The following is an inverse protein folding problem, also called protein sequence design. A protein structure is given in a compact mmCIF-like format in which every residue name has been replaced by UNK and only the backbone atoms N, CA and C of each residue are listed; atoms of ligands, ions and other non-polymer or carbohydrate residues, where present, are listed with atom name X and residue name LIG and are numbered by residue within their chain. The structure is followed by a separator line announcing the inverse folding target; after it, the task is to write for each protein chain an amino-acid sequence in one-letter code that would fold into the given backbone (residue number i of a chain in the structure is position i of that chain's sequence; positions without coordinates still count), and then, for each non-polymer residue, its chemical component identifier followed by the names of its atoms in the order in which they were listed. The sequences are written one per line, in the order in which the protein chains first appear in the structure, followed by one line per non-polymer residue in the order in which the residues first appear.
data_IF_636447675401
#
_entry.id   IF_636447675401
#
_cell.length_a   1.000
_cell.length_b   1.000
_cell.length_c   1.000
_cell.angle_alpha   90.00
_cell.angle_beta   90.00
_cell.angle_gamma   90.00
#
_symmetry.space_group_name_H-M   'P 1'
#
loop_
_entity.id
_entity.type
_entity.pdbx_description
1 polymer ?
#
# COMPACT_ATOMS: atom_id res chain seq x y z
N UNK A 1 -52.40 7.48 15.68
CA UNK A 1 -52.14 7.99 14.57
C UNK A 1 -50.21 8.44 15.01
N UNK A 2 -49.68 7.54 15.92
CA UNK A 2 -48.94 8.47 17.03
C UNK A 2 -47.57 6.88 16.88
N UNK A 3 -47.23 6.04 16.08
CA UNK A 3 -45.79 4.85 15.75
C UNK A 3 -45.39 4.96 14.70
N UNK A 4 -45.31 5.85 13.57
CA UNK A 4 -44.96 6.27 12.07
C UNK A 4 -43.94 7.12 12.25
N UNK A 5 -43.77 7.91 13.13
CA UNK A 5 -42.70 8.90 13.08
C UNK A 5 -41.52 8.61 14.00
N UNK A 6 -41.64 7.65 14.34
CA UNK A 6 -40.12 7.26 14.91
C UNK A 6 -39.46 6.35 14.52
N UNK A 7 -39.59 5.82 13.58
CA UNK A 7 -38.69 5.17 12.93
C UNK A 7 -37.68 5.81 11.29
N UNK A 8 -38.47 7.12 10.88
CA UNK A 8 -37.81 8.11 10.41
C UNK A 8 -36.58 8.65 10.93
N UNK A 9 -36.57 8.92 12.48
CA UNK A 9 -35.21 9.32 12.91
C UNK A 9 -33.99 8.75 13.50
N UNK A 10 -33.97 7.50 13.11
CA UNK A 10 -33.03 6.86 13.18
C UNK A 10 -31.94 6.37 11.51
N UNK A 11 -32.73 6.76 11.03
CA UNK A 11 -31.38 7.07 9.36
C UNK A 11 -30.81 8.17 9.22
N UNK A 12 -30.64 9.13 10.02
CA UNK A 12 -29.56 10.38 9.78
C UNK A 12 -28.80 10.88 11.05
N UNK A 13 -27.70 9.77 11.15
CA UNK A 13 -26.49 9.66 11.76
C UNK A 13 -25.47 8.46 11.66
N UNK A 14 -24.85 7.84 10.58
CA UNK A 14 -23.82 6.97 10.73
C UNK A 14 -22.96 7.70 12.00
N UNK A 15 -23.15 7.18 12.99
CA UNK A 15 -22.21 7.48 14.50
C UNK A 15 -20.71 7.35 13.32
N UNK A 16 -19.96 7.54 12.66
CA UNK A 16 -18.30 7.16 12.51
C UNK A 16 -17.87 7.18 14.19
N UNK A 17 -17.48 5.49 14.72
CA UNK A 17 -17.36 5.43 15.89
C UNK A 17 -15.32 5.29 15.43
N UNK A 18 -14.73 6.12 14.04
CA UNK A 18 -13.76 6.87 14.08
C UNK A 18 -13.10 7.44 15.16
N UNK A 19 -14.36 8.68 15.67
CA UNK A 19 -13.66 9.94 16.11
C UNK A 19 -13.67 9.24 17.94
N UNK A 20 -14.08 8.11 18.34
CA UNK A 20 -13.62 7.26 19.64
C UNK A 20 -12.34 6.87 19.47
N UNK A 21 -12.04 6.00 18.30
CA UNK A 21 -10.80 5.37 17.85
C UNK A 21 -9.59 5.77 17.82
N UNK A 22 -9.43 6.94 17.72
CA UNK A 22 -8.47 8.11 17.91
C UNK A 22 -7.96 8.82 18.40
N UNK A 23 -8.73 9.52 19.09
CA UNK A 23 -8.10 10.62 20.25
C UNK A 23 -7.65 9.91 21.72
N UNK A 24 -8.06 8.61 21.89
CA UNK A 24 -6.95 8.12 22.93
C UNK A 24 -5.81 7.71 22.95
N UNK A 25 -5.30 7.47 21.56
CA UNK A 25 -3.91 7.02 21.27
C UNK A 25 -2.88 8.02 21.68
N UNK A 26 -3.79 9.59 21.92
CA UNK A 26 -2.96 10.88 21.86
C UNK A 26 -2.49 10.97 23.15
N UNK A 27 -3.42 10.85 23.98
CA UNK A 27 -3.11 10.98 25.36
C UNK A 27 -2.08 10.20 26.59
N UNK A 28 -1.36 9.62 25.54
CA UNK A 28 -0.09 8.69 26.00
C UNK A 28 1.37 9.25 25.58
N UNK A 29 1.85 9.91 24.36
CA UNK A 29 2.91 10.37 24.30
C UNK A 29 2.84 11.99 24.41
N UNK A 30 2.12 12.96 24.93
CA UNK A 30 2.76 13.91 25.36
C UNK A 30 4.38 14.34 26.17
N UNK A 31 5.46 13.65 25.59
CA UNK A 31 6.08 14.55 25.74
C UNK A 31 6.34 15.59 25.11
N UNK A 32 5.92 17.17 25.38
CA UNK A 32 6.37 18.29 25.73
C UNK A 32 7.16 19.03 25.13
N UNK A 33 7.44 18.74 24.11
CA UNK A 33 8.27 19.83 23.36
C UNK A 33 8.46 20.91 23.56
N UNK A 34 8.69 21.80 24.95
CA UNK A 34 8.15 23.10 25.02
C UNK A 34 9.83 24.02 24.88
N UNK A 35 9.26 24.33 23.40
CA UNK A 35 10.23 25.55 22.85
C UNK A 35 9.65 27.12 23.20
N UNK A 36 10.61 27.25 24.94
CA UNK A 36 10.35 28.35 25.39
C UNK A 36 11.69 29.18 24.35
N UNK A 37 11.90 30.45 24.33
CA UNK A 37 12.90 30.66 23.98
C UNK A 37 13.87 31.44 25.01
N UNK A 38 14.95 31.53 24.96
CA UNK A 38 15.63 31.83 26.11
C UNK A 38 16.40 33.17 26.19
N UNK A 39 16.25 33.98 27.10
CA UNK A 39 16.80 35.20 27.30
C UNK A 39 18.06 35.06 27.74
N UNK A 40 19.18 36.17 27.39
CA UNK A 40 20.35 35.77 27.47
C UNK A 40 21.10 36.06 29.18
N UNK A 41 21.76 35.15 29.78
CA UNK A 41 22.61 35.74 30.13
C UNK A 41 24.43 34.85 30.41
N UNK A 42 25.58 35.33 30.41
CA UNK A 42 26.83 35.18 30.61
C UNK A 42 27.34 34.34 31.25
N UNK A 43 28.14 33.38 31.25
CA UNK A 43 29.47 32.88 31.74
C UNK A 43 29.82 31.49 31.96
N UNK A 44 31.55 32.13 31.18
CA UNK A 44 32.46 30.89 31.50
C UNK A 44 32.60 29.12 31.19
N UNK A 45 33.18 28.30 30.05
CA UNK A 45 34.18 27.50 29.94
C UNK A 45 34.29 26.52 31.50
N UNK A 46 34.58 25.19 30.55
CA UNK A 46 35.19 24.12 31.03
C UNK A 46 34.87 23.09 30.27
N UNK A 47 36.48 22.47 29.32
CA UNK A 47 36.90 21.24 28.71
C UNK A 47 36.15 20.11 28.80
N UNK A 48 35.90 20.01 27.20
CA UNK A 48 36.21 18.52 26.81
C UNK A 48 35.68 17.01 26.98
N UNK A 49 34.80 16.95 26.43
CA UNK A 49 34.69 15.40 26.32
C UNK A 49 34.08 15.58 24.57
N UNK A 50 35.30 14.63 23.89
CA UNK A 50 34.48 14.43 21.96
C UNK A 50 34.18 12.77 22.22
N UNK A 51 33.08 12.60 21.83
CA UNK A 51 32.77 11.19 21.67
C UNK A 51 31.75 11.13 20.46
N UNK A 52 32.16 10.73 19.47
CA UNK A 52 31.20 10.75 18.04
C UNK A 52 29.85 10.77 17.89
N UNK A 53 29.59 11.60 17.49
CA UNK A 53 28.30 12.07 16.90
C UNK A 53 28.48 11.74 15.55
N UNK A 54 27.79 10.14 15.07
CA UNK A 54 27.68 9.99 14.01
C UNK A 54 26.81 10.98 13.12
N UNK A 55 26.73 11.33 12.06
CA UNK A 55 26.16 12.08 11.36
C UNK A 55 25.05 11.82 10.70
N UNK A 56 24.13 12.50 11.92
CA UNK A 56 22.69 12.64 11.36
C UNK A 56 22.54 13.77 10.54
N UNK A 57 22.31 13.38 9.13
CA UNK A 57 22.32 13.89 7.83
C UNK A 57 21.20 15.29 8.47
N UNK A 58 21.29 16.64 8.26
CA UNK A 58 20.67 17.17 8.46
C UNK A 58 19.41 18.12 7.65
N UNK A 59 19.05 17.10 6.67
CA UNK A 59 18.09 17.84 5.46
C UNK A 59 16.78 17.34 6.02
N UNK A 60 16.49 16.49 6.80
CA UNK A 60 15.00 16.07 7.11
C UNK A 60 14.21 17.11 8.04
N UNK A 61 15.09 17.48 8.79
CA UNK A 61 13.83 18.12 9.50
C UNK A 61 14.21 19.74 9.39
N UNK A 62 14.88 20.21 8.44
CA UNK A 62 15.18 21.69 7.75
C UNK A 62 13.72 21.60 6.94
N UNK A 63 13.57 20.39 6.00
CA UNK A 63 12.10 20.42 4.93
C UNK A 63 11.29 20.73 5.65
N UNK A 64 10.34 20.38 7.47
CA UNK A 64 9.84 20.73 7.65
C UNK A 64 9.57 22.13 8.03
N UNK A 65 10.52 22.31 8.30
CA UNK A 65 10.97 24.08 9.03
C UNK A 65 10.48 24.81 8.29
N UNK A 66 10.97 24.19 7.14
CA UNK A 66 10.97 25.50 5.56
C UNK A 66 9.89 25.78 5.49
N UNK A 67 8.86 24.00 5.32
CA UNK A 67 7.85 24.20 5.01
C UNK A 67 6.91 24.98 6.12
N UNK A 68 6.90 24.80 7.26
CA UNK A 68 6.11 25.16 8.88
C UNK A 68 6.30 26.68 8.46
N UNK A 69 7.28 27.57 8.00
CA UNK A 69 7.67 28.90 8.06
C UNK A 69 7.16 29.50 6.81
N UNK A 70 6.91 28.95 5.71
CA UNK A 70 6.18 29.44 4.43
C UNK A 70 4.77 29.39 4.88
N UNK A 71 4.11 28.54 5.13
CA UNK A 71 3.20 28.56 5.48
C UNK A 71 2.35 29.62 6.53
N UNK A 72 3.33 29.58 7.32
CA UNK A 72 3.27 30.98 8.67
C UNK A 72 3.16 32.26 8.25
N UNK A 73 4.08 32.06 6.77
CA UNK A 73 4.01 33.68 6.14
C UNK A 73 2.21 34.28 5.76
N UNK A 74 1.49 33.32 5.41
CA UNK A 74 -0.19 33.30 5.14
C UNK A 74 -0.51 33.49 5.83
N UNK A 75 -1.99 34.67 5.94
CA UNK A 75 -2.55 34.94 6.85
C UNK A 75 -3.50 34.48 6.99
N UNK A 76 -4.20 33.84 8.15
CA UNK A 76 -5.96 33.55 8.30
C UNK A 76 -6.59 34.16 7.74
N UNK A 77 -7.77 33.31 7.35
CA UNK A 77 -9.17 34.04 6.61
C UNK A 77 -9.75 34.71 7.27
N UNK A 78 -11.19 35.60 7.10
CA UNK A 78 -11.32 35.78 8.24
C UNK A 78 -13.63 34.83 7.38
N UNK A 79 -14.33 34.80 8.46
CA UNK A 79 -15.92 34.30 7.49
C UNK A 79 -15.85 34.96 6.39
N UNK A 80 -16.07 36.34 6.50
CA UNK A 80 -16.35 37.04 5.54
C UNK A 80 -15.74 36.43 4.10
N UNK A 81 -14.33 36.70 3.87
CA UNK A 81 -13.44 36.02 3.07
C UNK A 81 -13.08 34.81 2.58
N UNK A 82 -13.96 33.84 3.16
CA UNK A 82 -13.68 32.54 3.08
C UNK A 82 -15.45 32.72 2.45
N UNK A 83 -16.40 33.14 2.63
CA UNK A 83 -17.43 33.01 1.67
C UNK A 83 -17.57 33.72 0.15
N UNK A 84 -16.33 34.52 0.28
CA UNK A 84 -16.07 35.05 -1.17
C UNK A 84 -15.16 34.37 -1.92
N UNK A 85 -14.60 33.82 -0.93
CA UNK A 85 -13.85 32.59 -2.10
C UNK A 85 -14.48 31.20 -2.01
N UNK A 86 -15.66 30.94 -1.45
CA UNK A 86 -16.00 29.92 -1.74
C UNK A 86 -17.36 29.89 -2.84
N UNK A 87 -17.84 31.26 -3.42
CA UNK A 87 -18.49 31.48 -4.68
C UNK A 87 -17.49 31.44 -5.64
N UNK A 88 -16.44 32.09 -5.44
CA UNK A 88 -15.28 31.87 -6.80
C UNK A 88 -14.77 30.59 -7.28
N UNK A 89 -14.86 29.60 -5.86
CA UNK A 89 -14.56 28.26 -6.33
C UNK A 89 -16.10 27.75 -6.80
N UNK A 90 -16.63 27.85 -6.38
CA UNK A 90 -17.94 26.97 -6.84
C UNK A 90 -18.22 27.53 -8.08
N UNK A 91 -18.01 28.57 -8.89
CA UNK A 91 -18.13 29.21 -10.08
C UNK A 91 -17.23 28.37 -11.04
N UNK A 92 -15.55 28.04 -10.41
CA UNK A 92 -14.82 27.46 -11.31
C UNK A 92 -15.12 26.10 -11.10
N UNK A 93 -15.59 25.54 -10.17
CA UNK A 93 -16.14 24.06 -10.53
C UNK A 93 -17.57 23.97 -11.83
N UNK A 94 -17.90 24.78 -11.85
CA UNK A 94 -19.32 24.68 -12.70
C UNK A 94 -18.91 25.00 -13.81
N UNK A 95 -17.99 25.82 -14.72
CA UNK A 95 -17.10 25.57 -15.09
C UNK A 95 -16.28 24.37 -15.71
N UNK A 96 -16.01 23.95 -14.58
CA UNK A 96 -15.09 22.63 -14.92
C UNK A 96 -16.09 21.42 -15.33
N UNK A 97 -17.53 21.36 -14.47
CA UNK A 97 -18.15 20.46 -15.05
C UNK A 97 -18.69 20.34 -16.31
N UNK A 98 -18.71 21.52 -16.93
CA UNK A 98 -18.95 21.72 -18.53
C UNK A 98 -18.00 21.63 -18.98
N UNK A 99 -16.70 21.55 -18.61
CA UNK A 99 -15.16 21.19 -19.24
C UNK A 99 -15.36 19.47 -19.41
N UNK A 100 -16.01 18.61 -18.54
CA UNK A 100 -15.57 17.37 -18.20
C UNK A 100 -17.24 16.82 -19.04
N UNK A 101 -18.11 17.40 -19.59
CA UNK A 101 -19.12 16.85 -20.43
C UNK A 101 -18.85 17.30 -21.54
N UNK A 102 -18.07 18.12 -22.07
CA UNK A 102 -17.64 18.12 -23.35
C UNK A 102 -16.15 17.62 -23.59
N UNK A 103 -15.79 17.07 -22.51
CA UNK A 103 -13.98 16.15 -22.87
C UNK A 103 -14.93 14.54 -22.97
N UNK A 104 -16.10 14.53 -22.70
CA UNK A 104 -16.89 12.52 -23.00
C UNK A 104 -17.67 13.04 -23.87
N UNK A 105 -17.90 13.96 -24.72
CA UNK A 105 -19.16 13.85 -25.69
C UNK A 105 -17.63 14.01 -27.05
N UNK A 106 -16.40 14.54 -26.50
CA UNK A 106 -15.72 14.76 -27.80
C UNK A 106 -14.43 13.23 -27.66
N UNK A 107 -14.22 12.85 -26.56
CA UNK A 107 -13.28 11.68 -26.49
C UNK A 107 -11.20 12.36 -26.55
N UNK A 108 -11.89 13.13 -26.53
CA UNK A 108 -10.39 14.00 -26.34
C UNK A 108 -10.48 15.33 -24.99
N UNK A 109 -8.90 15.85 -25.12
CA UNK A 109 -9.30 16.90 -24.03
C UNK A 109 -9.66 18.23 -24.95
N UNK A 110 -10.57 18.42 -24.30
CA UNK A 110 -10.93 19.76 -24.76
C UNK A 110 -10.13 21.27 -24.82
N UNK A 111 -10.02 22.13 -25.89
CA UNK A 111 -8.95 23.16 -25.91
C UNK A 111 -9.55 24.21 -25.42
N UNK A 112 -8.94 24.92 -24.60
CA UNK A 112 -9.36 26.43 -23.77
C UNK A 112 -10.39 27.26 -25.17
N UNK A 113 -10.13 27.48 -25.99
CA UNK A 113 -11.36 28.20 -26.91
C UNK A 113 -12.41 27.51 -27.38
N UNK A 114 -12.45 25.75 -27.36
CA UNK A 114 -13.67 25.59 -27.15
C UNK A 114 -14.92 25.61 -26.10
N UNK A 115 -13.87 25.82 -25.11
CA UNK A 115 -14.36 25.55 -23.77
C UNK A 115 -15.10 26.91 -23.50
N UNK A 116 -14.52 27.72 -23.77
CA UNK A 116 -14.66 28.83 -24.18
C UNK A 116 -16.33 29.37 -25.28
N UNK A 117 -16.30 28.44 -26.29
CA UNK A 117 -17.15 28.58 -26.77
C UNK A 117 -18.49 27.85 -26.40
N UNK A 118 -18.39 27.03 -25.97
CA UNK A 118 -18.98 26.30 -24.83
C UNK A 118 -20.01 26.82 -23.58
N UNK A 119 -19.21 27.65 -23.13
CA UNK A 119 -19.57 28.82 -21.95
C UNK A 119 -20.21 30.38 -22.46
N UNK A 120 -20.17 30.47 -24.26
CA UNK A 120 -20.41 31.36 -25.19
C UNK A 120 -20.09 32.99 -24.14
N UNK A 121 -18.80 32.52 -24.15
CA UNK A 121 -18.00 33.59 -23.72
C UNK A 121 -16.99 34.07 -24.03
N UNK A 122 -16.22 35.06 -24.67
CA UNK A 122 -15.07 35.38 -25.22
C UNK A 122 -14.15 35.12 -23.96
N UNK A 123 -13.21 34.56 -24.52
CA UNK A 123 -11.77 33.61 -24.34
C UNK A 123 -11.28 35.07 -23.72
N UNK A 124 -10.72 36.03 -24.06
CA UNK A 124 -10.20 36.87 -22.76
C UNK A 124 -10.93 36.87 -21.12
N UNK A 125 -12.43 37.07 -21.48
CA UNK A 125 -13.27 37.11 -20.22
C UNK A 125 -13.21 36.00 -19.44
N UNK A 126 -13.17 34.89 -20.56
CA UNK A 126 -13.40 33.48 -19.80
C UNK A 126 -12.03 33.05 -18.89
N UNK A 127 -10.81 33.09 -19.98
CA UNK A 127 -9.44 33.04 -19.26
C UNK A 127 -9.35 34.06 -17.77
N UNK A 128 -9.58 34.91 -17.81
CA UNK A 128 -9.74 35.76 -16.74
C UNK A 128 -10.95 34.95 -15.15
N UNK A 129 -11.71 34.98 -15.66
CA UNK A 129 -12.58 33.74 -14.96
C UNK A 129 -12.34 32.89 -14.54
N UNK A 130 -11.57 31.71 -15.17
CA UNK A 130 -10.89 30.37 -14.33
C UNK A 130 -9.51 30.80 -13.73
N UNK A 131 -8.41 32.37 -13.99
CA UNK A 131 -7.77 32.17 -13.39
C UNK A 131 -8.03 32.99 -12.22
N UNK A 132 -9.46 33.73 -11.71
CA UNK A 132 -9.55 33.95 -10.56
C UNK A 132 -10.17 33.15 -9.75
N UNK A 133 -10.82 31.92 -10.28
CA UNK A 133 -11.42 31.03 -9.46
C UNK A 133 -10.04 30.18 -9.13
N UNK A 134 -9.07 29.62 -10.19
CA UNK A 134 -8.21 28.90 -9.42
C UNK A 134 -7.43 29.82 -8.45
N UNK A 135 -7.33 31.03 -8.72
CA UNK A 135 -6.18 31.57 -7.64
C UNK A 135 -7.15 31.83 -6.12
N UNK A 136 -8.42 31.60 -6.18
CA UNK A 136 -9.39 31.43 -5.44
C UNK A 136 -9.27 30.19 -4.65
N UNK A 137 -9.20 29.32 -5.29
CA UNK A 137 -8.73 27.66 -4.41
C UNK A 137 -7.59 27.77 -4.36
N UNK A 138 -6.12 28.12 -4.60
CA UNK A 138 -5.27 28.26 -4.10
C UNK A 138 -4.65 28.95 -2.80
N UNK A 139 -5.81 30.16 -2.94
CA UNK A 139 -5.96 31.42 -1.46
C UNK A 139 -6.38 30.03 -0.50
N UNK A 140 -7.69 29.84 -0.47
CA UNK A 140 -8.32 29.04 0.47
C UNK A 140 -7.34 28.11 0.88
N UNK A 141 -7.21 27.29 0.01
CA UNK A 141 -6.09 25.56 0.96
C UNK A 141 -4.97 26.36 1.32
N UNK A 142 -4.06 27.49 0.86
CA UNK A 142 -3.54 27.65 1.19
C UNK A 142 -3.34 28.62 2.96
N UNK A 143 -4.01 29.52 3.25
CA UNK A 143 -4.66 29.94 4.11
C UNK A 143 -4.98 28.76 5.55
N UNK A 144 -5.38 27.27 4.88
CA UNK A 144 -5.51 26.40 5.81
C UNK A 144 -4.94 25.82 5.92
N UNK A 145 -3.73 25.30 5.68
CA UNK A 145 -2.66 24.10 5.64
C UNK A 145 -2.35 24.43 6.82
N UNK A 146 -2.19 25.48 8.18
CA UNK A 146 -1.68 25.14 9.55
C UNK A 146 -2.58 24.01 9.78
N UNK A 147 -3.98 24.38 9.46
CA UNK A 147 -5.08 23.23 9.93
C UNK A 147 -4.75 22.21 9.48
N UNK A 148 -4.48 21.79 8.69
CA UNK A 148 -3.59 20.09 8.11
C UNK A 148 -2.48 19.83 8.95
N UNK A 149 -1.67 20.92 9.36
CA UNK A 149 -0.35 20.12 10.58
C UNK A 149 -1.10 20.22 11.52
N UNK A 150 -1.81 20.70 12.10
CA UNK A 150 -2.74 20.49 13.78
C UNK A 150 -3.16 18.93 13.86
N UNK A 151 -3.74 18.51 13.15
CA UNK A 151 -4.13 17.55 12.59
C UNK A 151 -3.62 16.36 11.92
N UNK A 152 -2.87 16.66 11.50
CA UNK A 152 -1.33 15.14 11.15
C UNK A 152 -0.69 15.26 12.35
N UNK A 153 -0.55 16.30 13.12
CA UNK A 153 0.48 15.79 14.46
C UNK A 153 0.01 14.81 14.75
N UNK A 154 -1.67 14.65 15.56
CA UNK A 154 -2.30 13.44 15.92
C UNK A 154 -1.85 11.92 15.85
N UNK A 155 -1.23 12.10 14.57
CA UNK A 155 -1.10 10.55 13.78
C UNK A 155 0.16 9.99 13.12
N UNK A 156 0.95 10.98 14.07
CA UNK A 156 2.68 10.74 13.67
C UNK A 156 3.07 9.62 14.44
N UNK A 157 4.01 8.94 13.91
CA UNK A 157 4.48 7.26 14.29
C UNK A 157 3.73 6.34 13.74
N UNK A 158 2.63 5.80 13.04
CA UNK A 158 1.28 5.41 12.36
C UNK A 158 2.02 4.48 11.58
N UNK A 159 3.49 4.69 10.62
CA UNK A 159 4.53 4.16 9.85
C UNK A 159 4.51 5.04 8.83
N UNK A 160 3.60 6.09 8.92
CA UNK A 160 4.40 7.10 7.31
C UNK A 160 4.55 8.18 8.17
N UNK A 161 5.89 8.69 7.29
CA UNK A 161 6.33 10.02 7.14
C UNK A 161 5.06 11.42 7.93
N UNK A 162 5.69 12.12 8.81
CA UNK A 162 5.01 13.56 8.87
C UNK A 162 5.09 14.12 7.44
N UNK A 163 5.72 14.14 6.98
CA UNK A 163 5.40 14.54 5.73
C UNK A 163 4.35 14.14 4.78
N UNK A 164 4.21 12.80 4.91
CA UNK A 164 3.39 12.25 3.75
C UNK A 164 2.06 12.28 4.02
N UNK A 165 2.00 12.21 5.67
CA UNK A 165 1.13 12.48 6.42
C UNK A 165 -0.23 14.41 6.27
N UNK A 166 0.89 15.37 5.84
CA UNK A 166 0.69 16.47 5.87
C UNK A 166 0.44 16.41 4.34
N UNK A 167 1.07 15.95 2.96
CA UNK A 167 0.62 15.61 1.74
C UNK A 167 -0.90 15.39 1.58
N UNK A 168 -0.82 14.30 2.38
CA UNK A 168 -2.46 13.76 2.08
C UNK A 168 -3.39 14.07 2.95
N UNK A 169 -3.16 14.96 4.15
CA UNK A 169 -4.21 15.84 4.51
C UNK A 169 -4.33 17.15 3.39
N UNK A 170 -3.25 17.25 2.89
CA UNK A 170 -3.12 18.60 2.27
C UNK A 170 -4.51 18.25 0.75
N UNK A 171 -4.36 16.66 0.66
CA UNK A 171 -5.10 16.16 -0.51
C UNK A 171 -6.73 16.45 0.17
N UNK A 172 -6.53 15.91 1.13
CA UNK A 172 -7.97 16.18 1.69
C UNK A 172 -9.06 17.76 2.21
N UNK A 173 -8.20 18.60 2.27
CA UNK A 173 -7.91 20.07 2.51
C UNK A 173 -8.40 20.15 1.02
N UNK A 174 -8.04 19.73 0.06
CA UNK A 174 -8.08 20.32 -1.46
C UNK A 174 -9.95 20.01 -1.90
N UNK A 175 -9.67 18.84 -1.31
CA UNK A 175 -11.38 18.10 -1.45
C UNK A 175 -12.04 18.94 -0.66
N UNK A 176 -11.95 19.51 0.51
CA UNK A 176 -13.02 19.90 1.17
C UNK A 176 -13.00 21.21 0.19
N UNK A 177 -12.48 21.98 -0.30
CA UNK A 177 -12.48 23.41 -0.60
C UNK A 177 -13.21 23.48 -1.60
N UNK A 178 -13.31 22.18 -2.41
CA UNK A 178 -13.89 22.03 -3.46
C UNK A 178 -15.82 21.47 -3.33
N UNK A 179 -15.41 20.74 -2.61
CA UNK A 179 -17.02 20.54 -1.72
C UNK A 179 -17.54 21.29 -0.64
N UNK A 180 -16.88 22.51 -0.17
CA UNK A 180 -17.66 23.71 0.59
C UNK A 180 -18.69 24.56 0.26
N UNK A 181 -19.51 24.31 1.31
CA UNK A 181 -20.69 24.71 1.00
C UNK A 181 -20.98 26.19 2.30
N UNK A 182 -20.87 27.30 1.78
CA UNK A 182 -21.10 28.51 2.57
C UNK A 182 -22.66 29.04 2.68
N UNK A 183 -23.22 28.23 1.88
CA UNK A 183 -24.67 28.64 2.90
C UNK A 183 -25.62 28.17 3.87
N UNK A 184 -24.78 26.94 4.29
CA UNK A 184 -24.83 26.69 5.84
C UNK A 184 -24.55 26.79 6.85
N UNK A 185 -23.67 27.87 6.83
CA UNK A 185 -23.55 29.33 7.70
C UNK A 185 -22.36 28.57 8.28
N UNK A 186 -21.70 27.51 8.13
CA UNK A 186 -20.72 27.13 9.30
C UNK A 186 -19.22 27.27 8.54
N UNK A 187 -18.26 27.09 9.46
CA UNK A 187 -17.32 27.74 9.12
C UNK A 187 -16.52 26.46 8.25
N UNK A 188 -15.63 27.24 7.01
CA UNK A 188 -14.70 26.08 6.59
C UNK A 188 -14.19 25.29 7.65
N UNK A 189 -13.18 25.62 8.66
CA UNK A 189 -12.51 25.01 9.47
C UNK A 189 -13.26 23.68 10.12
N UNK A 190 -14.41 24.00 10.40
CA UNK A 190 -15.11 22.84 10.50
C UNK A 190 -15.51 21.43 9.55
N UNK A 191 -15.94 22.05 8.55
CA UNK A 191 -16.10 21.00 7.48
C UNK A 191 -14.47 20.22 6.93
N UNK A 192 -13.59 21.17 6.73
CA UNK A 192 -12.39 20.66 6.14
C UNK A 192 -11.67 19.70 7.20
N UNK A 193 -11.62 19.66 9.11
CA UNK A 193 -11.29 18.94 9.82
C UNK A 193 -12.01 17.34 9.30
N UNK A 194 -12.93 17.11 8.70
CA UNK A 194 -13.48 16.03 8.15
C UNK A 194 -12.39 15.13 7.40
N UNK A 195 -12.44 16.03 6.20
CA UNK A 195 -11.74 15.51 5.03
C UNK A 195 -10.65 15.26 5.06
N UNK A 196 -9.94 16.19 6.01
CA UNK A 196 -8.03 16.00 5.95
C UNK A 196 -8.38 14.83 7.05
N UNK A 197 -8.82 14.11 7.80
CA UNK A 197 -8.99 13.32 9.02
C UNK A 197 -9.21 12.06 8.10
N UNK A 198 -10.40 12.12 7.22
CA UNK A 198 -10.45 11.37 6.08
C UNK A 198 -9.50 10.60 5.21
N UNK A 199 -8.63 11.85 4.89
CA UNK A 199 -7.87 11.58 3.78
C UNK A 199 -6.11 10.83 4.88
N UNK A 200 -6.11 11.41 5.71
CA UNK A 200 -4.87 11.26 6.61
C UNK A 200 -5.13 9.64 6.84
N UNK A 201 -6.31 9.34 7.69
CA UNK A 201 -6.31 7.74 8.04
C UNK A 201 -6.67 6.57 6.87
N UNK A 202 -7.54 6.93 5.91
CA UNK A 202 -7.09 6.37 4.50
C UNK A 202 -5.73 6.25 3.95
N UNK A 203 -4.79 7.20 4.06
CA UNK A 203 -3.66 7.14 3.41
C UNK A 203 -2.79 6.33 4.27
N UNK A 204 -3.03 6.22 6.08
CA UNK A 204 -2.09 5.42 6.57
C UNK A 204 -2.35 4.24 6.54
N UNK A 205 -4.17 3.94 6.35
CA UNK A 205 -4.75 2.66 6.13
C UNK A 205 -4.13 2.19 4.64
N UNK A 206 -3.72 2.19 4.14
CA UNK A 206 -3.34 2.17 2.32
C UNK A 206 -1.58 1.78 2.28
N UNK A 207 -0.96 2.77 2.87
CA UNK A 207 0.49 3.17 2.54
C UNK A 207 1.37 2.94 3.71
N UNK A 208 0.76 2.51 4.83
CA UNK A 208 1.94 2.35 6.03
C UNK A 208 2.10 1.31 5.96
N UNK A 209 2.38 0.65 5.40
CA UNK A 209 2.42 -0.89 5.86
C UNK A 209 3.52 -1.42 4.12
N UNK A 210 5.07 -2.53 4.41
CA UNK A 210 5.13 -2.75 3.57
C UNK A 210 4.41 -3.33 2.77
N UNK A 211 3.88 -4.45 3.07
CA UNK A 211 3.00 -5.08 2.67
C UNK A 211 1.66 -4.58 2.42
N UNK A 212 0.84 -4.29 1.70
CA UNK A 212 -0.29 -3.35 1.92
C UNK A 212 -1.61 -5.01 1.97
N UNK A 213 -2.37 -4.35 2.43
CA UNK A 213 -3.58 -4.90 3.61
C UNK A 213 -5.04 -3.53 2.79
N UNK A 214 -5.84 -4.59 2.73
CA UNK A 214 -7.22 -4.14 2.20
C UNK A 214 -7.35 -2.80 3.37
N UNK A 215 -8.82 -2.35 3.22
CA UNK A 215 -8.95 -1.02 4.10
C UNK A 215 -9.77 -1.81 5.28
N UNK A 216 -10.90 -2.44 4.94
CA UNK A 216 -11.31 -3.11 5.96
C UNK A 216 -10.80 -4.13 7.20
N UNK A 217 -9.50 -4.96 6.12
CA UNK A 217 -8.80 -5.73 7.41
C UNK A 217 -7.85 -4.33 8.19
N UNK A 218 -7.40 -3.89 8.01
CA UNK A 218 -7.12 -2.29 8.72
C UNK A 218 -8.46 -1.89 9.75
N UNK A 219 -9.13 -1.33 9.28
CA UNK A 219 -10.61 -1.40 10.28
C UNK A 219 -10.73 -2.65 10.92
N UNK A 220 -10.89 -3.46 10.92
CA UNK A 220 -10.32 -4.85 11.51
C UNK A 220 -9.60 -5.46 12.37
N UNK A 221 -8.46 -4.86 12.26
CA UNK A 221 -7.25 -4.85 13.32
C UNK A 221 -7.58 -3.36 13.93
N UNK A 222 -7.28 -2.57 13.90
CA UNK A 222 -8.03 -1.31 14.67
C UNK A 222 -9.23 -1.51 15.57
N UNK A 223 -10.19 -2.06 15.13
CA UNK A 223 -11.26 -2.63 16.33
C UNK A 223 -10.97 -3.48 17.41
N UNK A 224 -10.38 -4.66 16.77
CA UNK A 224 -9.80 -5.76 17.32
C UNK A 224 -8.56 -5.05 18.87
N UNK A 225 -7.73 -3.97 18.26
CA UNK A 225 -6.67 -3.26 19.62
C UNK A 225 -7.83 -2.50 20.50
N UNK A 226 -9.07 -1.55 20.04
CA UNK A 226 -9.55 -0.89 21.02
C UNK A 226 -10.36 -1.97 21.68
N UNK A 227 -11.00 -3.35 21.47
CA UNK A 227 -11.82 -4.10 21.99
C UNK A 227 -10.82 -4.78 23.25
N UNK A 228 -9.69 -5.31 22.42
CA UNK A 228 -8.32 -5.70 23.39
C UNK A 228 -7.97 -4.53 24.71
N UNK A 229 -8.05 -3.65 24.48
CA UNK A 229 -7.78 -1.90 25.34
C UNK A 229 -8.83 -1.98 26.47
N UNK A 230 -10.36 -2.35 25.91
CA UNK A 230 -11.44 -1.97 26.64
C UNK A 230 -11.59 -3.05 27.04
N UNK A 231 -11.75 -4.42 27.18
CA UNK A 231 -11.37 -5.87 27.98
C UNK A 231 -9.68 -5.42 29.15
N UNK A 232 -9.08 -5.15 28.40
CA UNK A 232 -7.72 -5.08 29.76
C UNK A 232 -7.94 -4.02 30.65
N UNK A 233 -8.84 -3.15 30.44
CA UNK A 233 -9.08 -1.89 31.43
C UNK A 233 -10.57 -2.63 32.32
N UNK A 234 -11.10 -3.59 31.48
CA UNK A 234 -12.42 -3.79 32.10
C UNK A 234 -12.11 -4.91 33.21
N UNK A 235 -10.63 -6.06 32.93
CA UNK A 235 -10.29 -7.13 33.77
C UNK A 235 -9.29 -7.02 34.44
N UNK A 236 -9.09 -6.06 33.97
CA UNK A 236 -6.95 -5.54 34.79
C UNK A 236 -5.86 -6.66 34.51
N UNK A 237 -6.67 -7.35 33.41
CA UNK A 237 -5.47 -8.36 32.55
C UNK A 237 -5.37 -8.51 31.03
N UNK A 238 -4.84 -8.72 30.64
CA UNK A 238 -4.71 -9.30 29.24
C UNK A 238 -5.71 -10.25 28.62
N UNK A 239 -6.47 -9.66 27.98
CA UNK A 239 -8.07 -10.76 27.45
C UNK A 239 -7.32 -11.86 26.87
N UNK A 240 -8.32 -12.92 27.04
CA UNK A 240 -8.17 -14.59 26.20
C UNK A 240 -8.84 -13.90 24.65
N UNK A 241 -7.99 -14.65 23.58
CA UNK A 241 -8.21 -14.77 22.39
C UNK A 241 -10.08 -15.20 22.27
N UNK A 242 -10.76 -16.06 23.24
CA UNK A 242 -11.89 -16.01 23.37
C UNK A 242 -12.53 -15.17 23.58
N UNK A 243 -12.31 -14.42 24.44
CA UNK A 243 -13.04 -12.87 25.10
C UNK A 243 -13.30 -12.54 24.01
N UNK A 244 -12.02 -11.84 23.23
CA UNK A 244 -12.01 -10.84 21.72
C UNK A 244 -12.76 -11.39 21.08
N UNK A 245 -12.79 -12.70 20.46
CA UNK A 245 -13.43 -13.13 19.80
C UNK A 245 -15.51 -12.99 19.80
N UNK A 246 -15.76 -13.35 21.25
CA UNK A 246 -16.53 -13.22 21.66
C UNK A 246 -17.32 -11.39 21.51
N UNK A 247 -16.84 -11.06 22.34
CA UNK A 247 -16.90 -9.45 22.45
C UNK A 247 -17.12 -8.84 20.28
N UNK A 248 -16.28 -9.59 19.78
CA UNK A 248 -16.28 -9.26 18.21
C UNK A 248 -17.11 -9.89 17.61
N UNK A 249 -18.28 -10.72 17.86
CA UNK A 249 -18.98 -11.25 17.13
C UNK A 249 -18.12 -12.17 15.95
N UNK A 250 -17.61 -12.63 15.79
CA UNK A 250 -16.39 -13.20 15.18
C UNK A 250 -16.08 -15.17 15.63
N UNK A 251 -15.36 -15.74 14.66
CA UNK A 251 -14.68 -16.24 14.87
C UNK A 251 -13.53 -16.85 15.53
N UNK A 252 -12.77 -17.73 16.43
CA UNK A 252 -11.30 -17.82 16.98
C UNK A 252 -10.37 -17.66 15.41
N UNK A 253 -10.58 -18.74 14.72
CA UNK A 253 -10.36 -18.47 13.61
C UNK A 253 -9.93 -17.55 12.69
N UNK A 254 -11.01 -16.80 12.64
CA UNK A 254 -10.90 -15.46 11.79
C UNK A 254 -9.95 -14.41 12.52
N UNK A 255 -10.44 -14.39 13.95
CA UNK A 255 -9.26 -13.41 14.47
C UNK A 255 -8.04 -14.00 14.54
N UNK A 256 -7.83 -14.95 15.00
CA UNK A 256 -5.91 -15.85 14.37
C UNK A 256 -5.71 -15.22 13.29
N UNK A 257 -6.42 -16.24 11.68
CA UNK A 257 -5.91 -15.13 10.64
C UNK A 257 -6.11 -13.69 10.25
N UNK A 258 -6.54 -12.67 11.17
CA UNK A 258 -6.45 -11.00 11.01
C UNK A 258 -5.56 -10.79 12.08
N UNK A 259 -4.97 -11.24 12.99
CA UNK A 259 -4.06 -11.39 14.28
C UNK A 259 -2.04 -11.59 12.97
N UNK A 260 -2.29 -13.14 12.56
CA UNK A 260 -1.06 -13.36 11.71
C UNK A 260 -1.24 -12.03 10.77
N UNK A 261 -1.72 -12.05 9.76
CA UNK A 261 -2.11 -10.71 9.09
C UNK A 261 -1.59 -9.23 9.59
N UNK A 262 -1.35 -9.15 10.42
CA UNK A 262 -1.44 -7.80 11.45
C UNK A 262 0.00 -7.46 11.85
N UNK A 263 0.46 -8.40 11.77
CA UNK A 263 2.25 -8.84 11.80
C UNK A 263 2.86 -8.08 11.34
N UNK A 264 3.99 -7.02 11.42
CA UNK A 264 4.86 -6.44 10.56
C UNK A 264 6.03 -7.29 10.33
N UNK A 265 6.72 -7.25 8.82
CA UNK A 265 7.53 -7.51 8.30
C UNK A 265 8.71 -6.91 9.58
N UNK A 266 10.08 -8.40 9.22
CA UNK A 266 11.01 -7.79 10.49
C UNK A 266 12.45 -7.64 9.56
N UNK A 267 13.05 -6.32 9.36
CA UNK A 267 14.42 -6.39 8.61
C UNK A 267 15.35 -7.47 8.92
N UNK A 268 15.98 -8.26 7.77
CA UNK A 268 16.98 -9.00 7.21
C UNK A 268 18.40 -8.61 7.51
N UNK A 269 18.48 -7.30 7.63
CA UNK A 269 19.38 -6.50 8.17
C UNK A 269 19.20 -6.51 9.74
N UNK A 270 18.66 -6.65 10.55
CA UNK A 270 18.61 -6.49 12.16
C UNK A 270 20.05 -7.28 12.43
N UNK A 271 20.52 -6.66 13.11
CA UNK A 271 22.34 -7.72 14.20
C UNK A 271 21.43 -8.45 14.80
N UNK A 272 21.64 -9.43 14.63
CA UNK A 272 21.76 -10.88 15.93
C UNK A 272 22.88 -11.26 16.83
N UNK A 273 22.83 -10.91 17.97
CA UNK A 273 23.49 -11.29 19.09
C UNK A 273 24.38 -9.95 19.48
N UNK A 274 25.14 -10.03 19.85
CA UNK A 274 25.99 -8.91 20.89
C UNK A 274 27.41 -8.10 19.80
N UNK A 275 27.64 -9.55 18.96
CA UNK A 275 28.60 -9.27 18.06
C UNK A 275 27.82 -9.10 16.98
N UNK A 276 28.26 -7.26 16.24
CA UNK A 276 27.94 -6.43 15.20
C UNK A 276 27.42 -7.37 13.46
N UNK A 277 28.56 -8.05 13.33
CA UNK A 277 28.57 -8.92 12.32
C UNK A 277 27.77 -10.34 12.02
N UNK A 278 26.74 -10.61 12.89
CA UNK A 278 25.78 -11.57 12.41
C UNK A 278 24.42 -11.16 12.26
N UNK A 279 23.82 -10.99 10.80
CA UNK A 279 22.63 -10.56 10.43
C UNK A 279 21.64 -11.64 10.51
N UNK A 280 20.43 -11.45 10.75
CA UNK A 280 19.30 -12.22 10.40
C UNK A 280 19.19 -12.86 9.44
N UNK A 281 19.25 -11.92 7.97
CA UNK A 281 19.48 -12.69 6.53
C UNK A 281 20.17 -13.71 6.87
N UNK A 282 21.58 -13.84 7.70
CA UNK A 282 23.10 -14.91 7.51
C UNK A 282 22.34 -15.94 7.98
N UNK A 283 21.13 -16.12 8.53
CA UNK A 283 20.76 -17.67 8.82
C UNK A 283 19.42 -18.23 8.50
N UNK A 284 18.75 -17.70 7.27
CA UNK A 284 18.00 -18.29 6.36
C UNK A 284 18.91 -18.70 5.40
N UNK A 285 18.29 -19.97 5.45
CA UNK A 285 18.16 -20.98 4.57
C UNK A 285 17.63 -20.61 2.83
N UNK A 286 18.30 -21.19 1.91
CA UNK A 286 17.97 -20.60 0.98
C UNK A 286 17.46 -22.28 0.38
N UNK A 287 15.96 -21.99 -0.73
CA UNK A 287 15.76 -23.33 -1.02
C UNK A 287 16.12 -24.00 -2.47
N UNK A 288 17.20 -23.43 -2.81
CA UNK A 288 17.80 -23.62 -4.05
C UNK A 288 18.31 -25.01 -4.23
N UNK A 289 18.55 -25.52 -5.14
CA UNK A 289 19.17 -26.67 -5.50
C UNK A 289 20.40 -27.07 -4.71
N UNK A 290 21.00 -27.92 -3.92
CA UNK A 290 22.16 -28.13 -3.59
C UNK A 290 23.21 -28.82 -4.99
N UNK A 291 24.53 -28.87 -4.67
CA UNK A 291 25.68 -28.57 -5.60
C UNK A 291 25.63 -30.35 -5.68
N UNK A 292 25.24 -31.09 -4.75
CA UNK A 292 25.05 -32.38 -4.84
C UNK A 292 23.98 -33.13 -5.68
N UNK A 293 23.16 -32.24 -5.74
CA UNK A 293 21.54 -32.42 -6.42
C UNK A 293 21.61 -32.07 -7.82
N UNK A 294 22.88 -31.04 -8.08
CA UNK A 294 23.07 -30.63 -9.66
C UNK A 294 23.74 -31.36 -10.27
N UNK A 295 24.96 -31.89 -9.43
CA UNK A 295 25.78 -33.28 -9.52
C UNK A 295 25.13 -34.34 -9.95
N UNK A 296 24.48 -35.02 -9.09
CA UNK A 296 23.33 -35.81 -9.50
C UNK A 296 22.50 -35.98 -10.88
N UNK A 297 21.64 -34.88 -10.71
CA UNK A 297 20.79 -34.15 -12.31
C UNK A 297 21.76 -34.74 -13.16
N UNK A 298 23.04 -33.90 -13.28
CA UNK A 298 23.83 -34.00 -14.30
C UNK A 298 24.67 -35.42 -14.82
N UNK A 299 24.89 -36.22 -13.30
CA UNK A 299 25.31 -37.51 -13.90
C UNK A 299 23.90 -38.64 -14.26
N UNK A 300 22.60 -38.49 -13.92
CA UNK A 300 21.38 -39.28 -14.43
C UNK A 300 21.54 -38.50 -15.93
N UNK A 301 21.81 -37.26 -16.38
CA UNK A 301 21.88 -36.77 -17.66
C UNK A 301 22.42 -38.10 -18.98
N UNK A 302 23.85 -37.81 -17.98
CA UNK A 302 24.71 -38.49 -18.96
C UNK A 302 24.60 -40.06 -18.76
N UNK A 303 24.10 -40.69 -17.91
CA UNK A 303 23.44 -42.26 -17.52
C UNK A 303 22.32 -42.21 -18.39
N UNK A 304 21.24 -41.33 -18.38
CA UNK A 304 20.55 -41.40 -18.89
C UNK A 304 20.77 -41.55 -20.72
N UNK A 305 21.55 -40.71 -21.24
CA UNK A 305 22.24 -40.85 -22.43
C UNK A 305 23.11 -42.32 -23.27
N UNK A 306 23.79 -42.32 -22.34
CA UNK A 306 24.21 -43.69 -22.23
C UNK A 306 23.62 -44.78 -22.41
N UNK A 307 22.25 -44.90 -21.64
CA UNK A 307 21.08 -46.24 -21.58
C UNK A 307 20.47 -46.15 -23.02
N UNK A 308 20.36 -44.60 -23.19
CA UNK A 308 19.54 -44.54 -24.59
C UNK A 308 20.59 -44.74 -26.15
N UNK A 309 21.74 -44.80 -26.32
CA UNK A 309 22.27 -44.89 -27.11
C UNK A 309 22.79 -46.48 -27.77
N UNK A 310 22.38 -47.42 -26.50
CA UNK A 310 21.76 -49.02 -26.81
C UNK A 310 20.86 -49.42 -27.17
N UNK A 311 20.06 -48.39 -27.43
CA UNK A 311 18.57 -48.64 -28.90
C UNK A 311 19.15 -48.31 -29.90
N UNK A 312 18.35 -48.75 -31.05
CA UNK A 312 17.97 -48.01 -32.32
C UNK A 312 18.35 -46.65 -32.17
N UNK A 313 18.83 -45.84 -33.42
CA UNK A 313 18.46 -45.01 -33.59
C UNK A 313 17.25 -44.07 -33.76
N UNK A 314 16.15 -44.98 -34.79
CA UNK A 314 14.74 -44.37 -34.54
C UNK A 314 14.12 -44.58 -33.08
N UNK A 315 14.68 -45.96 -32.25
CA UNK A 315 13.87 -45.83 -30.72
C UNK A 315 13.91 -44.85 -29.87
N UNK A 316 15.68 -44.20 -30.28
CA UNK A 316 15.80 -43.50 -29.31
C UNK A 316 15.68 -41.97 -29.78
N UNK A 317 15.13 -41.74 -31.25
CA UNK A 317 14.77 -40.52 -31.44
C UNK A 317 12.88 -40.40 -31.07
N UNK A 318 12.63 -41.29 -31.28
CA UNK A 318 11.24 -41.18 -30.48
C UNK A 318 10.88 -41.05 -29.50
N UNK A 319 11.81 -41.68 -28.51
CA UNK A 319 11.94 -41.32 -26.91
C UNK A 319 12.41 -39.92 -27.04
N UNK A 320 13.63 -39.70 -27.16
CA UNK A 320 13.92 -37.96 -27.06
C UNK A 320 12.61 -37.06 -27.49
N UNK A 321 12.15 -37.10 -28.66
CA UNK A 321 10.74 -36.13 -29.01
C UNK A 321 9.90 -36.41 -28.39
N UNK A 322 9.33 -37.63 -27.41
CA UNK A 322 8.45 -37.78 -27.02
C UNK A 322 8.33 -37.38 -25.43
N UNK A 323 9.11 -37.49 -24.59
CA UNK A 323 9.30 -37.11 -23.34
C UNK A 323 10.17 -35.73 -23.38
N UNK A 324 10.47 -34.90 -24.45
CA UNK A 324 11.02 -33.90 -24.66
C UNK A 324 12.67 -33.71 -24.12
N UNK A 325 13.56 -34.64 -24.21
CA UNK A 325 15.02 -34.73 -23.99
C UNK A 325 15.87 -33.76 -23.93
N UNK A 326 15.36 -33.06 -25.09
CA UNK A 326 16.87 -32.45 -26.10
C UNK A 326 15.73 -30.80 -25.78
N UNK A 327 14.71 -30.84 -26.36
CA UNK A 327 14.04 -29.56 -26.24
C UNK A 327 13.18 -29.00 -25.37
N UNK A 328 12.94 -29.70 -24.37
CA UNK A 328 11.79 -29.42 -22.75
C UNK A 328 10.73 -29.65 -22.99
N UNK A 329 10.18 -29.73 -24.21
CA UNK A 329 9.13 -29.96 -25.22
C UNK A 329 8.41 -31.51 -25.31
N UNK A 330 7.28 -31.54 -24.49
CA UNK A 330 7.02 -33.51 -24.95
C UNK A 330 6.62 -33.24 -26.03
N UNK A 331 6.01 -34.18 -27.23
CA UNK A 331 5.56 -33.97 -28.60
C UNK A 331 4.54 -35.60 -29.02
N UNK A 332 3.55 -35.26 -29.04
CA UNK A 332 2.65 -36.42 -29.17
C UNK A 332 2.71 -37.11 -30.60
N UNK A 333 1.94 -38.38 -30.14
CA UNK A 333 2.57 -39.57 -30.71
C UNK A 333 2.44 -39.15 -32.83
N UNK A 334 1.39 -38.33 -32.94
CA UNK A 334 1.05 -37.68 -34.06
C UNK A 334 1.79 -36.82 -34.88
N UNK A 335 2.24 -35.77 -33.69
CA UNK A 335 3.20 -34.89 -34.23
C UNK A 335 4.69 -35.80 -34.87
N UNK A 336 5.02 -37.13 -33.94
CA UNK A 336 6.45 -37.48 -33.86
C UNK A 336 5.78 -38.47 -35.22
N UNK A 337 5.16 -39.36 -35.80
CA UNK A 337 4.36 -39.89 -36.76
C UNK A 337 4.47 -39.07 -37.99
N UNK A 338 4.40 -38.04 -38.04
CA UNK A 338 4.62 -36.84 -38.83
C UNK A 338 5.93 -36.66 -39.12
N UNK A 339 6.67 -36.49 -38.11
CA UNK A 339 8.46 -36.13 -38.61
C UNK A 339 8.87 -37.26 -39.33
N UNK A 340 8.43 -38.35 -38.65
CA UNK A 340 9.02 -39.93 -39.20
C UNK A 340 8.25 -40.12 -40.56
N UNK A 341 7.02 -39.95 -41.13
CA UNK A 341 6.67 -40.15 -42.27
C UNK A 341 5.94 -41.51 -42.02
N UNK A 342 5.62 -41.86 -41.10
CA UNK A 342 4.99 -43.00 -40.48
C UNK A 342 3.95 -43.12 -39.50
N UNK A 343 2.96 -44.30 -39.52
CA UNK A 343 0.88 -43.74 -38.79
C UNK A 343 1.23 -43.49 -37.41
N UNK A 344 0.84 -42.96 -36.65
CA UNK A 344 0.89 -42.69 -35.14
C UNK A 344 1.12 -44.18 -34.68
N UNK A 345 -0.03 -45.11 -34.69
CA UNK A 345 -0.44 -46.76 -34.04
C UNK A 345 1.54 -47.33 -34.37
N UNK A 346 2.17 -46.87 -35.40
CA UNK A 346 3.80 -47.51 -35.85
C UNK A 346 4.33 -46.78 -34.63
N UNK A 347 3.92 -45.49 -34.16
CA UNK A 347 5.31 -44.74 -33.31
C UNK A 347 5.25 -45.38 -32.19
N UNK A 348 3.55 -45.47 -31.63
CA UNK A 348 2.91 -46.56 -30.30
C UNK A 348 3.91 -47.52 -30.18
N UNK A 349 4.30 -48.44 -31.20
CA UNK A 349 4.72 -49.82 -31.45
C UNK A 349 5.89 -49.48 -30.99
N UNK A 350 6.22 -48.89 -31.79
CA UNK A 350 8.64 -48.10 -31.36
C UNK A 350 8.63 -47.94 -30.01
N UNK A 351 7.75 -47.30 -29.21
CA UNK A 351 7.82 -46.58 -28.16
C UNK A 351 7.70 -48.11 -27.17
N UNK A 352 6.79 -48.63 -27.47
CA UNK A 352 6.56 -49.83 -26.47
C UNK A 352 7.02 -50.53 -26.75
N UNK A 353 8.03 -51.17 -27.52
CA UNK A 353 9.18 -51.68 -27.71
C UNK A 353 10.39 -51.67 -27.55
N UNK A 354 10.77 -50.07 -27.33
CA UNK A 354 11.63 -49.34 -26.66
C UNK A 354 11.82 -49.44 -25.23
N UNK A 355 10.44 -48.79 -24.43
CA UNK A 355 10.36 -49.23 -23.40
C UNK A 355 10.28 -50.36 -22.78
N UNK A 356 10.50 -51.93 -23.16
CA UNK A 356 9.95 -52.97 -22.99
C UNK A 356 11.53 -53.19 -23.43
N UNK A 357 12.51 -52.71 -23.97
CA UNK A 357 13.78 -53.02 -23.89
C UNK A 357 14.84 -52.08 -22.88
N UNK A 358 14.20 -51.23 -22.76
CA UNK A 358 14.82 -50.04 -21.32
C UNK A 358 14.40 -51.08 -20.18
N UNK A 359 13.37 -51.57 -20.05
CA UNK A 359 12.96 -52.35 -18.66
C UNK A 359 13.40 -53.85 -18.38
N UNK A 360 14.46 -54.19 -19.35
CA UNK A 360 15.58 -55.17 -19.40
C UNK A 360 16.39 -55.03 -17.70
N UNK A 361 16.42 -56.11 -17.08
CA UNK A 361 18.02 -55.49 -15.72
C UNK A 361 18.92 -55.49 -15.68
N UNK A 362 19.56 -55.89 -17.21
CA UNK A 362 20.81 -54.95 -17.49
C UNK A 362 21.21 -53.37 -18.21
N UNK A 363 20.03 -53.19 -18.32
CA UNK A 363 19.80 -51.60 -18.52
C UNK A 363 18.69 -50.84 -17.05
N UNK A 364 18.40 -51.39 -17.02
CA UNK A 364 17.34 -50.74 -15.33
C UNK A 364 18.33 -50.44 -14.54
N UNK A 365 19.15 -51.78 -14.19
CA UNK A 365 20.14 -51.08 -12.83
C UNK A 365 20.62 -50.25 -12.87
N UNK A 366 21.15 -49.81 -13.57
CA UNK A 366 22.21 -48.23 -13.51
C UNK A 366 21.13 -47.00 -12.88
N UNK A 367 19.89 -46.68 -13.80
CA UNK A 367 18.76 -45.95 -13.80
C UNK A 367 17.93 -45.99 -12.19
N UNK A 368 18.17 -47.37 -11.62
CA UNK A 368 17.06 -47.55 -10.48
C UNK A 368 18.26 -47.12 -9.28
N UNK A 369 19.47 -46.57 -9.31
CA UNK A 369 19.66 -46.15 -8.33
C UNK A 369 19.53 -44.44 -7.95
N UNK A 370 19.22 -43.72 -9.25
CA UNK A 370 18.25 -42.65 -8.74
C UNK A 370 17.25 -42.41 -8.34
N UNK A 371 16.04 -43.42 -8.26
CA UNK A 371 14.50 -43.69 -7.93
C UNK A 371 14.72 -43.63 -6.35
N UNK A 372 15.66 -43.17 -5.63
CA UNK A 372 15.39 -43.57 -4.06
C UNK A 372 14.27 -42.97 -3.18
#
# INVERSE_FOLDING_TARGET
MTQANQVLATIANPVNDWESLIDEDSSKNQDSIDLKPAAKEKKKASTAKRAERGRKKPYTEDSIRIYLQEIGRIRLLRAEEEIELARQIADLLELERLKDSLEDGLGREATDEEWAREVDMEYRKFRRRLFIGRRAKDKMVQSNLRLVVSIAKKYMNRGLSFQDLIQEGSLGLIRAAEKFDHEKGYKFSTYATWWIRQAITRAIADQSRTIRLPVHLYETISRIKKTTKLLSQERGRKPTEEEIATRMEMTIEKLRFIAKSAQLPISLETPIGKEEDSRLGDFIEADGETPEDQVSKSLLREDLESVLDTLSPRERDVLRLRYGLDDGRMKTLEEIGQIFNVTRERIRQIEAKALRKLRHPNRNSILKEYIR
#
